data_IF_301256590614
#
_entry.id   IF_301256590614
#
_cell.length_a   1.000
_cell.length_b   1.000
_cell.length_c   1.000
_cell.angle_alpha   90.00
_cell.angle_beta   90.00
_cell.angle_gamma   90.00
#
_symmetry.space_group_name_H-M   'P 1'
#
loop_
_entity.id
_entity.type
_entity.pdbx_description
1 polymer ?
#
# COMPACT_ATOMS: atom_id res chain seq x y z
N UNK A 1 43.64 -9.06 -21.04
CA UNK A 1 42.52 -9.36 -21.66
C UNK A 1 41.45 -10.12 -20.69
N UNK A 2 40.69 -8.85 -20.72
CA UNK A 2 39.50 -8.75 -20.11
C UNK A 2 38.96 -7.61 -20.27
N UNK A 3 38.17 -7.19 -21.38
CA UNK A 3 37.34 -5.67 -21.66
C UNK A 3 36.26 -6.11 -22.90
N UNK A 4 36.10 -7.35 -23.24
CA UNK A 4 35.41 -7.32 -24.32
C UNK A 4 33.98 -7.90 -24.14
N UNK A 5 33.24 -7.76 -22.54
CA UNK A 5 32.36 -8.04 -22.24
C UNK A 5 31.05 -7.14 -22.17
N UNK A 6 31.72 -6.35 -22.12
CA UNK A 6 30.77 -4.74 -22.07
C UNK A 6 29.42 -4.05 -23.03
N UNK A 7 30.09 -4.23 -24.31
CA UNK A 7 29.32 -3.75 -25.05
C UNK A 7 28.27 -4.61 -26.43
N UNK A 8 27.63 -5.82 -26.28
CA UNK A 8 27.38 -6.63 -27.06
C UNK A 8 26.16 -5.97 -27.33
N UNK A 9 25.16 -5.49 -26.91
CA UNK A 9 23.97 -5.13 -27.82
C UNK A 9 24.14 -3.61 -27.97
N UNK A 10 24.67 -2.68 -27.30
CA UNK A 10 25.32 -1.66 -27.89
C UNK A 10 25.97 -1.54 -29.20
N UNK A 11 26.71 -2.12 -29.25
CA UNK A 11 28.25 -2.32 -30.23
C UNK A 11 27.71 -2.87 -31.71
N UNK A 12 26.72 -4.05 -31.26
CA UNK A 12 26.06 -4.44 -32.89
C UNK A 12 25.01 -3.52 -33.30
N UNK A 13 24.11 -2.82 -32.25
CA UNK A 13 23.47 -1.87 -33.34
C UNK A 13 23.84 -0.72 -33.81
N UNK A 14 25.14 -0.03 -33.14
CA UNK A 14 26.04 1.13 -33.22
C UNK A 14 26.75 0.99 -34.62
N UNK A 15 27.73 -0.20 -34.28
CA UNK A 15 28.80 -0.09 -35.14
C UNK A 15 28.47 -1.28 -35.95
N UNK A 16 27.91 -2.35 -36.37
CA UNK A 16 27.38 -3.09 -37.33
C UNK A 16 27.52 -2.70 -38.39
N UNK A 17 27.96 -3.00 -39.81
CA UNK A 17 27.19 -2.36 -40.77
C UNK A 17 25.93 -3.52 -41.15
N UNK A 18 25.03 -2.03 -41.69
CA UNK A 18 23.60 -2.89 -41.39
C UNK A 18 22.76 -2.38 -40.66
N UNK A 19 23.29 -1.89 -39.76
CA UNK A 19 22.64 -1.92 -38.27
C UNK A 19 21.77 -0.31 -38.66
N UNK A 20 21.97 0.72 -39.47
CA UNK A 20 21.35 1.75 -39.50
C UNK A 20 19.75 1.93 -39.25
N UNK A 21 19.25 0.99 -39.44
CA UNK A 21 17.41 0.94 -39.59
C UNK A 21 17.67 1.47 -37.70
N UNK A 22 17.94 0.38 -37.20
CA UNK A 22 18.23 -0.23 -35.63
C UNK A 22 18.44 1.09 -35.11
N UNK A 23 19.39 1.79 -35.11
CA UNK A 23 20.17 3.13 -34.30
C UNK A 23 19.01 3.94 -33.98
N UNK A 24 17.93 3.98 -35.30
CA UNK A 24 17.02 4.92 -35.56
C UNK A 24 15.67 4.38 -35.01
N UNK A 25 15.37 3.37 -34.63
CA UNK A 25 14.18 2.47 -34.52
C UNK A 25 14.64 2.03 -32.87
N UNK A 26 15.39 2.08 -32.29
CA UNK A 26 15.82 1.27 -30.88
C UNK A 26 15.50 2.52 -30.25
N UNK A 27 15.51 3.78 -29.79
CA UNK A 27 15.28 4.27 -29.06
C UNK A 27 13.49 4.60 -29.23
N UNK A 28 12.81 4.34 -29.87
CA UNK A 28 11.40 4.43 -30.20
C UNK A 28 10.59 2.87 -29.68
N UNK A 29 11.10 1.92 -30.47
CA UNK A 29 10.82 0.83 -29.77
C UNK A 29 11.40 0.21 -28.33
N UNK A 30 12.35 0.81 -27.59
CA UNK A 30 12.27 1.03 -26.34
C UNK A 30 11.21 1.60 -25.11
N UNK A 31 10.80 2.68 -25.50
CA UNK A 31 10.06 3.60 -25.30
C UNK A 31 8.31 2.94 -25.97
N UNK A 32 8.75 2.36 -26.63
CA UNK A 32 7.03 1.41 -27.28
C UNK A 32 7.04 0.81 -26.23
N UNK A 33 7.51 -0.31 -25.62
CA UNK A 33 7.89 -0.87 -25.22
C UNK A 33 7.91 -0.60 -23.33
N UNK A 34 8.30 0.17 -23.05
CA UNK A 34 8.25 0.69 -21.69
C UNK A 34 6.91 1.30 -21.27
N UNK A 35 6.48 2.20 -22.44
CA UNK A 35 5.21 2.84 -22.06
C UNK A 35 3.87 2.41 -22.68
N UNK A 36 3.86 1.98 -23.39
CA UNK A 36 2.69 1.51 -23.81
C UNK A 36 2.35 -0.55 -24.16
N UNK A 37 3.36 -1.45 -24.37
CA UNK A 37 3.25 -2.70 -24.46
C UNK A 37 3.43 -2.80 -22.55
N UNK A 38 4.56 -2.66 -22.17
CA UNK A 38 4.12 -3.03 -20.42
C UNK A 38 2.98 -2.78 -19.86
N UNK A 39 2.47 -1.34 -20.29
CA UNK A 39 1.24 -1.37 -19.18
C UNK A 39 0.08 -1.88 -20.06
N UNK A 40 -0.04 -1.73 -21.27
CA UNK A 40 -1.04 -2.96 -21.60
C UNK A 40 -0.74 -4.03 -21.24
N UNK A 41 -0.20 -4.74 -21.08
CA UNK A 41 0.38 -6.10 -20.34
C UNK A 41 -0.35 -6.21 -19.66
N UNK A 42 0.37 -5.60 -18.28
CA UNK A 42 -0.35 -5.27 -17.00
C UNK A 42 -1.64 -4.87 -16.86
N UNK A 43 -2.12 -4.59 -17.75
CA UNK A 43 -3.73 -4.10 -17.75
C UNK A 43 -4.32 -5.36 -18.23
N UNK A 44 -4.13 -6.15 -19.26
CA UNK A 44 -4.23 -7.18 -19.26
C UNK A 44 -4.27 -8.40 -18.71
N UNK A 45 -3.26 -8.14 -17.71
CA UNK A 45 -3.11 -9.18 -16.13
C UNK A 45 -3.53 -8.82 -15.64
N UNK A 46 -3.95 -7.52 -15.03
CA UNK A 46 -4.86 -7.45 -14.03
C UNK A 46 -6.48 -7.14 -14.09
N UNK A 47 -6.52 -7.87 -15.51
CA UNK A 47 -8.40 -7.95 -15.75
C UNK A 47 -8.74 -9.20 -15.79
N UNK A 48 -7.93 -10.13 -15.29
CA UNK A 48 -7.94 -11.26 -14.57
C UNK A 48 -8.06 -11.33 -13.27
N UNK A 49 -7.90 -10.46 -12.25
CA UNK A 49 -7.57 -10.50 -10.65
C UNK A 49 -8.55 -9.65 -10.27
N UNK A 50 -8.66 -9.36 -8.96
CA UNK A 50 -9.58 -8.85 -8.23
C UNK A 50 -8.50 -7.60 -8.10
N UNK A 51 -7.53 -7.28 -8.59
CA UNK A 51 -6.64 -6.40 -8.15
C UNK A 51 -7.36 -4.60 -8.23
N UNK A 52 -7.58 -4.24 -6.72
CA UNK A 52 -8.08 -2.76 -6.82
C UNK A 52 -8.30 -2.23 -5.56
N UNK A 53 -8.94 -1.60 -5.22
CA UNK A 53 -9.45 -1.16 -3.82
C UNK A 53 -9.01 -2.13 -2.58
N UNK A 54 -8.40 -2.25 -1.89
CA UNK A 54 -8.39 -3.32 -0.57
C UNK A 54 -8.15 -4.67 -1.04
N UNK A 55 -7.85 -4.62 -2.28
CA UNK A 55 -6.41 -5.95 -2.65
C UNK A 55 -5.50 -5.62 -3.77
N UNK A 56 -4.45 -4.81 -3.40
CA UNK A 56 -3.39 -3.79 -3.80
C UNK A 56 -2.33 -4.62 -2.64
N UNK A 57 -2.30 -5.61 -1.71
CA UNK A 57 -0.60 -5.83 -1.20
C UNK A 57 -0.59 -7.24 -1.36
N UNK A 58 0.51 -7.77 -1.08
CA UNK A 58 0.36 -9.27 -0.48
C UNK A 58 -0.41 -10.19 0.67
N UNK A 59 -0.47 -11.22 0.45
CA UNK A 59 -1.06 -12.14 1.44
C UNK A 59 -0.50 -11.38 2.96
N UNK A 60 0.51 -11.73 2.64
CA UNK A 60 1.81 -11.45 4.00
C UNK A 60 1.14 -9.85 4.62
N UNK A 61 1.61 -8.87 3.44
CA UNK A 61 1.13 -7.22 4.01
C UNK A 61 -0.19 -7.13 4.85
N UNK A 62 -1.22 -7.56 4.29
CA UNK A 62 -2.68 -7.87 4.50
C UNK A 62 -2.90 -8.52 5.68
N UNK A 63 -2.02 -9.81 6.39
CA UNK A 63 -1.83 -9.69 7.52
C UNK A 63 -1.64 -9.10 8.73
N UNK A 64 -0.37 -8.74 8.49
CA UNK A 64 0.20 -6.95 9.20
C UNK A 64 -1.21 -6.03 9.53
N UNK A 65 -1.21 -5.50 8.18
CA UNK A 65 -2.60 -4.77 8.39
C UNK A 65 -3.96 -4.39 8.71
N UNK A 66 -3.80 -5.98 9.00
CA UNK A 66 -5.15 -6.56 9.73
C UNK A 66 -5.50 -6.36 11.04
N UNK A 67 -4.18 -6.42 11.58
CA UNK A 67 -3.90 -6.60 13.10
C UNK A 67 -3.97 -5.04 13.14
N UNK A 68 -3.32 -4.15 12.73
CA UNK A 68 -3.13 -2.83 12.68
C UNK A 68 -4.50 -2.22 12.68
N UNK A 69 -5.37 -2.33 11.76
CA UNK A 69 -6.41 -1.71 11.10
C UNK A 69 -7.46 -2.20 12.26
N UNK A 70 -7.50 -2.98 12.86
CA UNK A 70 -8.44 -3.73 13.89
C UNK A 70 -8.10 -3.50 15.36
N UNK A 71 -7.37 -2.55 15.41
CA UNK A 71 -6.44 -2.16 17.17
C UNK A 71 -7.56 -0.97 17.29
N UNK A 72 -8.28 -1.17 18.35
CA UNK A 72 -8.69 0.04 19.19
C UNK A 72 -8.29 0.44 20.53
N UNK A 73 -8.62 1.90 20.53
CA UNK A 73 -8.36 2.47 22.12
C UNK A 73 -8.41 1.10 23.46
N UNK A 74 -7.94 1.40 24.23
CA UNK A 74 -8.07 0.73 25.62
C UNK A 74 -8.98 2.07 26.29
N UNK A 75 -9.87 1.28 27.14
CA UNK A 75 -10.98 1.86 27.86
C UNK A 75 -10.32 2.37 28.70
N UNK A 76 -10.32 3.50 29.18
CA UNK A 76 -9.90 4.02 30.45
C UNK A 76 -8.14 4.02 30.54
N UNK A 77 -7.63 4.16 29.45
CA UNK A 77 -6.10 3.89 29.29
C UNK A 77 -5.62 5.96 29.52
N UNK A 78 -4.56 5.86 30.27
CA UNK A 78 -3.98 7.18 30.72
C UNK A 78 -3.97 8.05 29.08
N UNK A 79 -3.94 9.21 28.80
CA UNK A 79 -2.75 9.65 27.62
C UNK A 79 -1.34 10.05 27.83
N UNK A 80 -0.77 8.72 27.14
CA UNK A 80 0.88 9.31 27.39
C UNK A 80 1.29 11.08 26.17
N UNK A 81 2.15 11.28 27.35
CA UNK A 81 2.97 12.61 26.55
C UNK A 81 4.22 12.21 25.85
N UNK A 82 4.26 12.41 24.72
CA UNK A 82 5.44 12.29 23.71
C UNK A 82 5.88 13.08 23.05
N UNK A 83 6.96 12.66 22.45
CA UNK A 83 7.87 13.34 21.17
C UNK A 83 8.04 12.47 20.02
N UNK A 84 8.31 13.14 19.31
CA UNK A 84 9.11 12.25 18.24
C UNK A 84 10.86 12.57 18.32
N UNK A 85 11.43 11.29 18.36
CA UNK A 85 12.79 11.46 18.35
C UNK A 85 13.10 10.78 17.10
N UNK A 86 14.87 11.15 16.90
CA UNK A 86 15.13 10.00 15.74
C UNK A 86 16.84 10.10 16.07
N UNK A 87 17.31 8.92 15.37
CA UNK A 87 18.29 8.43 15.48
C UNK A 87 18.76 7.43 14.46
N UNK A 88 20.06 7.67 13.30
CA UNK A 88 20.52 7.39 12.16
C UNK A 88 19.12 7.09 11.14
N UNK A 89 17.81 7.84 11.00
CA UNK A 89 16.96 7.93 9.96
C UNK A 89 15.83 7.29 10.70
N UNK A 90 15.66 6.56 11.57
CA UNK A 90 14.72 5.59 12.48
C UNK A 90 14.42 6.89 13.77
N UNK A 91 12.89 6.59 13.35
CA UNK A 91 12.09 7.46 14.12
C UNK A 91 11.68 6.48 15.49
N UNK A 92 11.37 7.21 16.42
CA UNK A 92 11.21 6.71 18.08
C UNK A 92 10.53 6.88 18.41
N UNK A 93 10.23 7.05 19.59
CA UNK A 93 9.05 8.03 20.76
C UNK A 93 9.72 8.24 22.10
N UNK A 94 9.74 9.44 22.19
CA UNK A 94 10.44 9.72 23.70
C UNK A 94 8.63 9.69 24.03
N UNK A 95 8.68 9.12 25.28
CA UNK A 95 7.40 8.42 25.92
C UNK A 95 7.47 9.20 27.63
N UNK A 96 6.54 10.24 28.16
CA UNK A 96 6.83 10.17 29.66
C UNK A 96 5.59 9.20 29.99
N UNK A 97 5.74 8.60 31.16
CA UNK A 97 5.01 7.57 31.39
C UNK A 97 3.88 8.91 32.81
N UNK A 98 2.26 9.05 32.61
CA UNK A 98 1.93 9.66 33.13
C UNK A 98 1.36 9.21 34.63
N UNK A 99 1.88 8.11 35.22
CA UNK A 99 1.53 7.47 36.20
C UNK A 99 3.14 7.83 37.02
N UNK A 100 4.45 7.41 36.37
CA UNK A 100 5.18 7.51 37.27
C UNK A 100 6.07 8.94 36.94
N UNK A 101 5.72 9.05 36.35
CA UNK A 101 6.59 10.66 35.52
C UNK A 101 8.33 9.98 34.92
N UNK A 102 7.83 8.63 34.86
CA UNK A 102 9.33 8.01 33.96
C UNK A 102 9.52 8.46 32.40
N UNK A 103 10.60 8.25 32.32
CA UNK A 103 11.05 8.74 30.81
C UNK A 103 11.43 7.19 29.85
N UNK A 104 10.66 7.13 29.05
CA UNK A 104 11.25 5.79 27.99
C UNK A 104 11.16 6.36 26.32
N UNK A 105 12.31 5.70 26.04
CA UNK A 105 11.98 5.40 24.12
C UNK A 105 11.50 4.19 24.17
N UNK A 106 10.51 4.85 23.09
CA UNK A 106 9.84 3.99 22.40
C UNK A 106 10.12 2.94 21.00
N UNK A 107 10.32 1.92 20.63
CA UNK A 107 10.86 1.39 19.29
C UNK A 107 9.97 0.43 18.74
N UNK A 108 9.89 0.34 17.58
CA UNK A 108 8.93 -1.08 16.99
C UNK A 108 8.91 -2.54 17.56
N UNK A 109 10.46 -2.32 18.67
CA UNK A 109 10.93 -3.63 19.54
C UNK A 109 10.24 -3.47 20.90
N UNK A 110 9.87 -2.09 21.27
CA UNK A 110 9.32 -2.08 22.73
C UNK A 110 9.91 -0.90 23.75
N UNK A 111 9.12 0.01 24.74
CA UNK A 111 9.54 0.68 25.38
C UNK A 111 10.58 0.14 26.13
N UNK A 112 11.93 0.71 26.25
CA UNK A 112 13.16 0.83 27.16
C UNK A 112 13.42 1.98 28.16
N UNK A 113 13.52 2.19 29.36
CA UNK A 113 14.02 3.24 30.79
C UNK A 113 14.76 4.02 29.72
N UNK A 114 14.27 5.24 29.94
CA UNK A 114 15.36 6.33 29.49
C UNK A 114 15.69 7.25 30.99
N UNK A 115 16.55 6.55 31.81
CA UNK A 115 16.87 7.51 33.12
C UNK A 115 17.28 8.55 32.67
N UNK A 116 18.65 8.39 31.62
CA UNK A 116 19.20 10.34 31.26
C UNK A 116 18.77 11.22 30.21
N UNK A 117 17.27 10.60 30.28
CA UNK A 117 16.32 11.41 29.26
C UNK A 117 16.01 13.17 30.43
N UNK A 118 16.28 14.29 29.80
CA UNK A 118 16.02 15.41 30.08
C UNK A 118 14.49 15.68 30.27
N UNK A 119 13.78 15.93 31.71
CA UNK A 119 12.66 16.01 32.32
C UNK A 119 12.60 17.39 32.54
N UNK A 120 11.18 18.17 31.71
CA UNK A 120 10.79 19.52 32.12
C UNK A 120 9.91 19.49 32.31
N UNK A 121 9.03 20.55 33.28
CA UNK A 121 8.10 20.83 33.92
C UNK A 121 7.01 19.41 33.52
N UNK A 122 7.59 18.56 34.40
CA UNK A 122 7.00 16.76 34.37
C UNK A 122 7.22 16.39 33.09
N UNK A 123 7.29 16.36 31.98
CA UNK A 123 7.47 15.64 30.51
C UNK A 123 9.13 15.83 30.43
N UNK A 124 9.10 14.74 29.51
CA UNK A 124 10.88 14.34 29.30
C UNK A 124 10.86 14.70 27.45
N UNK A 125 11.73 15.86 27.40
CA UNK A 125 11.97 16.59 26.44
C UNK A 125 12.91 16.29 25.20
N UNK A 126 14.23 15.56 25.71
CA UNK A 126 15.27 15.05 24.94
C UNK A 126 15.89 14.22 25.44
N UNK A 127 16.56 12.99 24.85
CA UNK A 127 16.89 12.21 25.30
C UNK A 127 18.44 11.86 24.79
N UNK A 128 19.87 11.63 25.35
CA UNK A 128 21.03 11.40 25.15
C UNK A 128 20.89 10.37 23.71
N UNK A 129 21.99 11.00 22.37
CA UNK A 129 21.90 9.99 21.08
C UNK A 129 20.81 10.66 20.18
N UNK A 130 19.67 10.88 20.39
CA UNK A 130 18.14 11.31 19.60
C UNK A 130 18.66 12.70 19.50
N UNK A 131 18.08 12.91 18.31
CA UNK A 131 17.71 14.55 18.25
C UNK A 131 16.09 14.69 17.94
N UNK A 132 15.62 15.55 18.91
CA UNK A 132 14.10 15.93 19.27
C UNK A 132 13.59 16.61 17.70
N UNK A 133 12.49 16.05 17.02
CA UNK A 133 11.90 16.51 16.06
C UNK A 133 11.10 17.48 16.65
N UNK A 134 11.06 18.88 15.93
CA UNK A 134 9.64 19.74 16.05
C UNK A 134 8.70 19.35 14.94
N UNK A 135 7.65 19.86 15.47
CA UNK A 135 6.17 19.94 14.55
C UNK A 135 6.09 19.64 12.91
N UNK A 136 7.01 21.25 12.95
CA UNK A 136 7.43 22.13 11.50
C UNK A 136 8.10 20.99 10.85
N UNK A 137 9.16 19.78 11.53
CA UNK A 137 10.02 19.43 10.76
C UNK A 137 9.42 17.38 10.30
N UNK A 138 8.17 17.41 11.56
CA UNK A 138 7.18 15.99 11.15
C UNK A 138 6.87 16.49 9.70
N UNK A 139 6.17 17.86 9.89
CA UNK A 139 4.96 18.44 8.86
C UNK A 139 5.23 18.39 7.27
N UNK A 140 7.32 19.00 7.94
CA UNK A 140 7.79 19.07 6.36
C UNK A 140 8.27 17.82 5.63
N UNK A 141 8.52 17.07 6.43
CA UNK A 141 9.08 15.45 5.80
C UNK A 141 7.74 14.49 5.59
N UNK A 142 7.01 14.35 4.45
CA UNK A 142 6.09 13.14 4.63
C UNK A 142 6.10 11.33 5.16
N UNK A 143 7.63 11.47 4.83
CA UNK A 143 8.13 9.89 4.98
C UNK A 143 8.47 9.83 6.50
N UNK A 144 8.86 11.10 6.47
CA UNK A 144 8.83 10.70 8.66
C UNK A 144 7.12 10.73 9.60
N UNK A 145 6.77 11.93 9.04
CA UNK A 145 5.48 12.29 9.16
C UNK A 145 4.69 10.36 9.25
N UNK A 146 4.62 10.02 7.97
CA UNK A 146 4.16 8.67 7.72
C UNK A 146 5.06 7.67 8.92
N UNK A 147 6.45 7.28 8.83
CA UNK A 147 7.31 6.44 10.16
C UNK A 147 6.34 7.11 11.55
N UNK A 148 5.77 8.29 11.83
CA UNK A 148 5.53 8.43 12.96
C UNK A 148 4.13 8.05 13.23
N UNK A 149 3.45 7.73 12.28
CA UNK A 149 1.90 7.42 12.44
C UNK A 149 2.03 6.21 12.21
N UNK A 150 2.70 5.34 11.91
CA UNK A 150 2.96 3.94 11.55
C UNK A 150 3.10 3.58 12.99
N UNK A 151 4.16 4.49 13.85
CA UNK A 151 4.83 3.57 14.58
C UNK A 151 3.98 2.77 15.91
N UNK A 152 4.14 1.94 16.14
CA UNK A 152 3.76 0.71 17.06
C UNK A 152 4.46 0.65 18.17
N UNK A 153 4.35 1.00 19.37
CA UNK A 153 5.49 0.89 20.70
C UNK A 153 4.81 -0.22 21.50
N UNK A 154 5.02 -1.43 21.52
CA UNK A 154 4.69 -2.58 21.67
C UNK A 154 5.46 -1.94 24.11
N UNK A 155 3.96 -1.91 24.81
CA UNK A 155 3.90 -1.22 26.25
C UNK A 155 4.20 -2.16 27.16
N UNK A 156 5.25 -2.51 27.82
CA UNK A 156 5.68 -3.50 29.23
C UNK A 156 5.11 -4.46 28.40
N UNK A 157 4.47 -5.43 29.58
CA UNK A 157 4.30 -6.74 28.97
C UNK A 157 2.80 -6.49 29.47
N UNK A 158 2.21 -5.85 28.40
CA UNK A 158 0.67 -5.48 29.04
C UNK A 158 0.05 -5.88 27.54
N UNK A 159 0.73 -6.54 26.53
CA UNK A 159 0.00 -6.88 25.19
C UNK A 159 -0.66 -5.84 24.80
N UNK A 160 -0.25 -4.79 24.78
CA UNK A 160 -0.87 -3.04 24.52
C UNK A 160 -0.04 -2.77 23.36
N UNK A 161 0.02 -1.76 22.64
CA UNK A 161 0.46 -0.80 21.66
C UNK A 161 0.41 0.80 21.73
N UNK A 162 1.79 1.39 22.15
CA UNK A 162 1.30 2.59 22.14
C UNK A 162 1.87 3.12 21.34
N UNK A 163 0.58 3.68 20.46
CA UNK A 163 0.31 4.53 19.42
C UNK A 163 0.05 6.10 19.25
N UNK A 164 0.94 6.88 18.48
CA UNK A 164 0.80 8.71 18.21
C UNK A 164 -0.86 8.53 17.92
N UNK A 165 -1.41 8.99 18.58
CA UNK A 165 -2.96 10.39 18.24
C UNK A 165 -2.43 11.24 17.84
N UNK A 166 -1.50 11.88 17.99
CA UNK A 166 -0.97 13.53 17.52
C UNK A 166 0.65 13.68 17.48
N UNK A 167 1.14 14.46 17.29
CA UNK A 167 2.54 14.50 17.33
C UNK A 167 2.95 14.93 18.74
N UNK A 168 2.35 14.83 19.71
CA UNK A 168 2.65 15.06 21.54
C UNK A 168 2.21 14.05 22.36
N UNK A 169 1.38 13.45 22.08
CA UNK A 169 0.19 12.79 22.33
C UNK A 169 0.24 11.28 21.94
N UNK A 170 0.14 10.13 22.35
CA UNK A 170 0.30 8.60 22.29
C UNK A 170 -0.83 7.99 23.32
N UNK A 171 -1.82 6.89 22.84
CA UNK A 171 -2.53 6.05 23.32
C UNK A 171 -2.70 4.92 23.53
N UNK A 172 -2.75 3.77 24.30
CA UNK A 172 -2.71 2.43 24.13
C UNK A 172 -3.70 2.06 23.09
N UNK A 173 -3.49 0.75 22.18
CA UNK A 173 -4.19 0.33 21.40
C UNK A 173 -4.51 -1.13 21.54
N UNK A 174 -5.22 -1.63 21.61
CA UNK A 174 -5.03 -3.29 21.50
C UNK A 174 -5.79 -3.99 19.86
N UNK A 175 -5.64 -4.76 19.31
CA UNK A 175 -5.89 -5.49 17.93
C UNK A 175 -7.25 -6.12 18.86
N UNK A 176 -8.75 -5.71 17.90
CA UNK A 176 -9.24 -6.52 18.51
C UNK A 176 -9.38 -8.47 17.88
N UNK A 177 -8.37 -8.43 16.72
CA UNK A 177 -7.76 -9.63 16.12
C UNK A 177 -6.54 -10.43 16.61
N UNK A 178 -6.86 -11.77 16.85
CA UNK A 178 -5.73 -12.47 16.70
C UNK A 178 -5.57 -13.39 15.48
N UNK A 179 -4.14 -13.76 15.42
CA UNK A 179 -3.58 -14.07 14.21
C UNK A 179 -2.99 -15.73 14.92
N UNK A 180 -3.47 -16.74 13.94
CA UNK A 180 -2.92 -18.08 14.45
C UNK A 180 -2.11 -18.25 12.98
N UNK A 181 -0.83 -18.27 13.22
CA UNK A 181 0.26 -18.75 11.88
C UNK A 181 0.11 -20.26 11.31
N UNK A 182 -0.58 -21.24 12.67
CA UNK A 182 -0.25 -22.62 11.97
C UNK A 182 -1.89 -22.94 11.15
N UNK A 183 -2.84 -21.76 11.52
CA UNK A 183 -4.04 -22.07 11.01
C UNK A 183 -4.03 -21.18 9.65
N UNK A 184 -3.26 -20.24 9.92
CA UNK A 184 -3.59 -19.12 8.95
C UNK A 184 -4.86 -18.31 9.26
N UNK A 185 -5.32 -18.25 10.47
CA UNK A 185 -6.59 -17.71 10.57
C UNK A 185 -6.46 -16.22 11.76
N UNK A 186 -7.27 -15.46 11.12
CA UNK A 186 -7.79 -14.79 12.56
C UNK A 186 -8.59 -14.99 13.66
N UNK A 187 -8.58 -14.94 14.26
CA UNK A 187 -10.07 -15.10 15.35
C UNK A 187 -10.23 -13.47 16.39
N UNK A 188 -11.94 -13.13 16.22
CA UNK A 188 -11.87 -11.60 16.98
C UNK A 188 -12.26 -12.19 18.31
N UNK A 189 -11.31 -11.13 18.89
CA UNK A 189 -11.73 -11.46 20.79
C UNK A 189 -12.61 -11.11 21.41
N UNK A 190 -13.64 -10.24 20.85
CA UNK A 190 -14.66 -9.93 21.54
C UNK A 190 -15.85 -11.13 20.88
N UNK A 191 -16.41 -11.18 19.58
CA UNK A 191 -17.18 -11.76 19.21
C UNK A 191 -16.97 -13.99 18.83
N UNK A 192 -15.62 -14.07 18.96
CA UNK A 192 -14.66 -15.20 19.03
C UNK A 192 -15.01 -15.94 17.04
N UNK A 193 -15.58 -14.98 16.63
CA UNK A 193 -15.50 -15.63 15.32
C UNK A 193 -14.16 -15.64 14.60
N UNK A 194 -14.16 -16.80 13.74
CA UNK A 194 -12.83 -17.13 13.08
C UNK A 194 -12.89 -16.88 11.58
N UNK A 195 -12.14 -16.47 11.11
CA UNK A 195 -11.86 -15.69 9.70
C UNK A 195 -10.77 -15.78 9.59
N UNK A 196 -10.61 -17.18 8.36
CA UNK A 196 -9.96 -18.07 7.22
C UNK A 196 -9.66 -17.32 6.26
N UNK A 197 -8.16 -17.75 5.52
CA UNK A 197 -8.01 -17.15 4.14
C UNK A 197 -8.84 -18.10 3.05
N UNK A 198 -9.82 -16.90 2.42
CA UNK A 198 -10.27 -17.36 1.66
C UNK A 198 -9.55 -16.61 0.13
N UNK A 199 -8.84 -17.90 -0.91
CA UNK A 199 -8.19 -17.64 -1.77
C UNK A 199 -9.12 -17.32 -2.98
N UNK A 200 -10.55 -17.15 -2.76
CA UNK A 200 -11.37 -17.09 -4.42
C UNK A 200 -11.39 -15.62 -4.33
N UNK A 201 -11.63 -14.60 -2.96
CA UNK A 201 -12.08 -13.50 -3.02
C UNK A 201 -11.02 -13.15 -2.61
N UNK A 202 -10.06 -13.54 -1.97
CA UNK A 202 -8.52 -12.60 -1.48
C UNK A 202 -8.74 -11.72 -0.48
N UNK A 203 -9.45 -12.16 0.71
CA UNK A 203 -9.50 -11.79 1.64
C UNK A 203 -9.46 -13.18 3.20
N UNK A 204 -9.93 -12.77 4.53
CA UNK A 204 -10.05 -13.41 5.45
C UNK A 204 -11.68 -13.66 5.46
N UNK A 205 -12.31 -14.49 5.92
CA UNK A 205 -13.54 -14.52 5.71
C UNK A 205 -14.23 -15.33 6.82
N UNK A 206 -15.51 -15.41 7.17
CA UNK A 206 -16.10 -16.44 8.20
C UNK A 206 -16.75 -17.32 7.39
N UNK A 207 -17.18 -18.63 8.00
CA UNK A 207 -18.18 -19.71 7.50
C UNK A 207 -18.80 -19.40 6.98
N UNK A 208 -19.85 -17.52 6.69
CA UNK A 208 -21.29 -17.41 7.06
C UNK A 208 -21.07 -16.65 6.00
N UNK A 209 -19.86 -15.92 5.03
CA UNK A 209 -19.47 -15.17 4.36
C UNK A 209 -20.42 -15.61 2.73
N UNK A 210 -21.22 -14.39 2.57
CA UNK A 210 -21.64 -14.33 1.14
C UNK A 210 -20.60 -13.77 -0.19
N UNK A 211 -20.24 -15.00 -1.17
CA UNK A 211 -19.20 -14.39 -2.21
C UNK A 211 -19.72 -13.90 -3.43
N UNK A 212 -21.26 -13.96 -3.48
CA UNK A 212 -21.94 -13.29 -4.48
C UNK A 212 -22.18 -11.50 -4.09
N UNK A 213 -22.69 -12.19 -2.40
CA UNK A 213 -22.54 -10.46 -2.24
C UNK A 213 -20.97 -9.94 -1.85
N UNK A 214 -20.32 -10.60 -1.93
CA UNK A 214 -19.30 -9.83 -1.87
C UNK A 214 -18.54 -8.97 -0.27
N UNK A 215 -17.92 -7.62 -0.49
CA UNK A 215 -17.78 -6.94 0.07
C UNK A 215 -18.95 -5.64 0.65
N UNK A 216 -20.31 -6.26 0.67
CA UNK A 216 -21.84 -5.23 0.66
C UNK A 216 -21.64 -5.37 1.89
N UNK A 217 -22.78 -4.80 2.11
CA UNK A 217 -23.37 -4.67 3.88
C UNK A 217 -24.21 -5.78 4.69
N UNK A 218 -24.08 -6.86 2.95
CA UNK A 218 -24.97 -8.32 3.76
C UNK A 218 -23.83 -8.84 4.43
N UNK A 219 -22.36 -8.76 4.09
CA UNK A 219 -21.64 -9.22 4.79
C UNK A 219 -20.90 -8.51 5.68
N UNK A 220 -21.14 -7.59 6.00
CA UNK A 220 -20.85 -6.66 7.15
C UNK A 220 -20.24 -7.64 8.56
N UNK A 221 -18.97 -7.73 9.04
CA UNK A 221 -18.97 -7.96 9.72
C UNK A 221 -18.02 -9.71 9.58
N UNK A 222 -18.06 -10.07 8.21
CA UNK A 222 -18.16 -11.10 8.01
C UNK A 222 -16.54 -11.61 6.88
N UNK A 223 -15.94 -10.12 6.69
CA UNK A 223 -14.56 -10.31 6.36
C UNK A 223 -13.65 -9.16 6.92
N UNK A 224 -12.41 -9.13 6.62
CA UNK A 224 -11.17 -8.64 6.95
C UNK A 224 -10.93 -7.70 6.38
N UNK A 225 -10.31 -6.50 6.16
CA UNK A 225 -9.65 -5.80 4.95
C UNK A 225 -7.92 -4.82 5.75
N UNK A 226 -7.39 -4.91 5.17
CA UNK A 226 -7.18 -5.37 3.60
C UNK A 226 -6.95 -6.98 2.58
N UNK A 227 -7.61 -6.74 2.18
CA UNK A 227 -7.40 -8.10 0.91
C UNK A 227 -5.86 -8.67 0.37
N UNK A 228 -5.89 -9.09 -0.48
CA UNK A 228 -4.61 -9.49 -1.44
C UNK A 228 -5.66 -9.70 -2.90
N UNK A 229 -5.00 -9.77 -3.94
CA UNK A 229 -5.29 -10.05 -5.28
C UNK A 229 -4.94 -11.14 -5.62
N UNK A 230 -6.12 -11.90 -6.26
CA UNK A 230 -5.93 -13.01 -6.05
C UNK A 230 -7.02 -13.32 -8.56
N UNK A 231 -6.81 -14.24 -8.51
CA UNK A 231 -7.10 -15.16 -9.48
C UNK A 231 -8.82 -15.38 -10.01
N UNK A 232 -9.55 -13.90 -10.60
CA UNK A 232 -10.33 -14.11 -10.80
C UNK A 232 -11.16 -15.12 -12.40
N UNK A 233 -10.39 -15.48 -13.19
CA UNK A 233 -10.71 -16.20 -14.27
C UNK A 233 -11.36 -14.59 -14.94
N UNK A 234 -12.57 -15.25 -15.65
CA UNK A 234 -13.28 -14.34 -16.46
C UNK A 234 -14.01 -13.14 -16.10
N UNK A 235 -14.46 -13.09 -14.71
CA UNK A 235 -15.95 -12.78 -14.06
C UNK A 235 -15.89 -11.27 -14.20
N UNK A 236 -14.88 -10.94 -14.07
CA UNK A 236 -14.32 -9.42 -14.36
C UNK A 236 -15.09 -8.72 -15.52
N UNK A 237 -15.17 -9.97 -16.40
CA UNK A 237 -15.74 -10.16 -18.09
C UNK A 237 -17.21 -10.03 -17.73
N UNK A 238 -17.46 -10.97 -17.67
CA UNK A 238 -18.86 -11.85 -17.39
C UNK A 238 -19.69 -10.48 -17.01
N UNK A 239 -19.40 -9.92 -15.43
CA UNK A 239 -19.83 -8.89 -14.52
C UNK A 239 -20.26 -7.54 -15.38
N UNK A 240 -19.16 -7.33 -16.37
CA UNK A 240 -19.55 -6.25 -17.33
C UNK A 240 -20.11 -6.49 -18.33
N UNK A 241 -20.63 -8.00 -18.70
CA UNK A 241 -21.38 -7.56 -19.59
C UNK A 241 -22.96 -8.31 -19.05
N UNK A 242 -22.65 -8.76 -17.98
CA UNK A 242 -23.98 -8.93 -17.27
C UNK A 242 -24.84 -8.01 -16.30
N UNK A 243 -24.18 -7.59 -15.61
CA UNK A 243 -24.27 -6.38 -14.45
C UNK A 243 -25.10 -5.11 -15.34
N UNK A 244 -26.74 -5.17 -15.22
CA UNK A 244 -26.76 -3.58 -15.99
C UNK A 244 -26.25 -2.70 -15.53
N UNK A 245 -25.65 -2.13 -14.17
CA UNK A 245 -24.96 -1.00 -13.93
C UNK A 245 -24.12 -0.40 -14.37
N UNK A 246 -23.25 -1.11 -14.49
CA UNK A 246 -21.73 -1.59 -15.10
C UNK A 246 -22.04 -1.41 -16.68
N UNK A 247 -22.39 -2.07 -16.99
CA UNK A 247 -22.72 -2.24 -18.57
C UNK A 247 -23.67 -1.11 -19.23
N UNK A 248 -24.00 -0.50 -18.52
CA UNK A 248 -25.12 0.70 -19.02
C UNK A 248 -24.29 1.58 -19.04
N UNK A 249 -23.25 2.08 -17.51
CA UNK A 249 -22.17 3.05 -17.93
C UNK A 249 -20.65 2.81 -19.26
N UNK A 250 -20.41 1.51 -19.02
CA UNK A 250 -19.10 1.00 -19.40
C UNK A 250 -19.25 1.18 -21.03
N UNK A 251 -20.50 0.11 -21.70
CA UNK A 251 -20.29 -0.19 -23.15
C UNK A 251 -20.72 1.30 -23.94
N UNK A 252 -21.10 2.35 -23.81
CA UNK A 252 -21.07 3.65 -24.32
C UNK A 252 -19.92 4.27 -24.03
N UNK A 253 -18.89 4.36 -23.35
CA UNK A 253 -17.73 4.88 -23.17
C UNK A 253 -17.18 3.59 -24.36
N UNK A 254 -16.96 2.61 -23.95
CA UNK A 254 -16.18 2.02 -24.95
C UNK A 254 -16.21 1.61 -26.44
N UNK A 255 -17.96 1.59 -26.73
CA UNK A 255 -17.98 2.32 -28.09
C UNK A 255 -17.08 3.62 -28.98
N UNK A 256 -17.52 4.54 -28.20
CA UNK A 256 -17.26 5.66 -28.21
C UNK A 256 -15.99 5.64 -28.52
N UNK A 257 -14.94 5.26 -27.55
CA UNK A 257 -13.37 5.02 -27.57
C UNK A 257 -13.16 4.72 -29.25
N UNK A 258 -13.29 3.64 -29.03
CA UNK A 258 -13.47 3.23 -30.85
C UNK A 258 -13.64 4.20 -31.67
N UNK A 259 -14.65 4.16 -31.91
CA UNK A 259 -15.19 5.12 -32.76
C UNK A 259 -14.81 6.49 -32.58
N UNK A 260 -14.23 6.88 -31.79
CA UNK A 260 -13.13 8.08 -31.84
C UNK A 260 -12.02 8.09 -32.21
N UNK A 261 -11.26 6.65 -31.70
CA UNK A 261 -9.76 6.20 -32.25
C UNK A 261 -9.81 6.06 -33.89
N UNK A 262 -10.92 5.00 -34.13
CA UNK A 262 -11.07 5.06 -35.77
C UNK A 262 -11.38 6.16 -36.74
N UNK A 263 -12.17 7.15 -36.01
CA UNK A 263 -12.68 8.48 -36.44
C UNK A 263 -11.42 9.28 -36.69
N UNK A 264 -10.62 9.44 -35.73
CA UNK A 264 -9.47 10.08 -35.66
C UNK A 264 -8.09 9.35 -36.94
N UNK A 265 -8.12 7.98 -36.86
CA UNK A 265 -7.04 8.00 -38.04
C UNK A 265 -7.62 8.08 -39.12
N UNK A 266 -8.81 7.70 -39.47
CA UNK A 266 -9.30 7.93 -41.06
C UNK A 266 -9.05 9.35 -41.34
N UNK A 267 -9.34 10.58 -40.50
CA UNK A 267 -9.38 12.01 -40.79
C UNK A 267 -7.95 12.17 -40.85
N UNK A 268 -6.96 11.83 -40.24
CA UNK A 268 -5.39 11.97 -40.51
C UNK A 268 -5.26 11.43 -41.46
N UNK A 269 -5.34 10.23 -41.85
CA UNK A 269 -4.64 9.63 -43.42
C UNK A 269 -5.52 10.31 -44.38
N UNK A 270 -7.10 10.87 -44.09
CA UNK A 270 -7.44 11.53 -45.23
C UNK A 270 -6.99 13.23 -45.75
N UNK A 271 -6.67 14.02 -44.65
CA UNK A 271 -5.43 14.74 -44.77
C UNK A 271 -4.47 14.76 -45.07
N UNK A 272 -3.39 13.90 -44.49
CA UNK A 272 -2.31 13.26 -45.27
C UNK A 272 -2.27 13.20 -46.32
N UNK A 273 -3.27 12.84 -47.09
CA UNK A 273 -3.25 12.36 -48.60
C UNK A 273 -3.45 13.29 -49.20
N UNK A 274 -4.60 14.43 -48.38
CA UNK A 274 -4.99 15.42 -49.25
C UNK A 274 -3.65 16.64 -49.68
N UNK A 275 -3.24 16.80 -48.42
CA UNK A 275 -1.34 17.39 -48.23
C UNK A 275 -1.05 16.88 -49.72
N UNK A 276 -0.66 15.41 -49.46
CA UNK A 276 0.50 14.73 -50.13
C UNK A 276 0.12 14.80 -51.80
N UNK A 277 -1.66 14.99 -52.15
CA UNK A 277 -1.98 15.28 -53.65
C UNK A 277 -1.61 16.90 -54.00
N UNK A 278 -1.66 17.89 -52.84
CA UNK A 278 -1.54 19.17 -53.52
C UNK A 278 -0.14 19.76 -53.24
N UNK A 279 0.92 18.89 -52.41
CA UNK A 279 2.31 19.46 -52.77
C UNK A 279 3.15 18.49 -53.80
#
# INVERSE_FOLDING_TARGET
>A
IKTAQRGGIGYIVYFRKGGLPWKYLLPGVVFLIAFQLYPAGYTFYASFTNLGTGHLISQEDARASIVVQNEKPVDGSPSFVVRPIESGGKISMLITDPDTGEAFIGTIEGATPAPDAVIEGGTAVSAPGYNTLNLGALAGDPALDQQWQDLAVPWQDTGYNLRPSSPTRAGLRQSQVTYDPQNDTFTDIESGAVYTANQEVGLYTTDTFDQDAGQSRANEGQFLTPGWPVNVGLDNYSTVLTDPGVRANFLPILIWSFVFAIGTVIMQFAFGLLLAMVM
#
